data_IF_545769250801
#
_entry.id   IF_545769250801
#
_cell.length_a   1.000
_cell.length_b   1.000
_cell.length_c   1.000
_cell.angle_alpha   90.00
_cell.angle_beta   90.00
_cell.angle_gamma   90.00
#
_symmetry.space_group_name_H-M   'P 1'
#
loop_
_entity.id
_entity.type
_entity.pdbx_description
1 polymer ?
#
# COMPACT_ATOMS: atom_id res chain seq x y z
N UNK A 1 -36.86 -6.90 1.92
CA UNK A 1 -35.48 -6.90 1.53
C UNK A 1 -34.83 -5.79 2.13
N UNK A 2 -35.02 -5.29 3.71
CA UNK A 2 -34.66 -4.53 3.95
C UNK A 2 -33.40 -4.26 5.01
N UNK A 3 -33.22 -5.89 5.67
CA UNK A 3 -32.43 -6.18 6.45
C UNK A 3 -31.07 -6.74 5.89
N UNK A 4 -30.77 -6.37 4.54
CA UNK A 4 -29.16 -6.84 4.07
C UNK A 4 -28.60 -5.65 4.48
N UNK A 5 -29.22 -4.29 4.37
CA UNK A 5 -28.29 -3.24 4.09
C UNK A 5 -27.71 -3.02 5.59
N UNK A 6 -27.82 -3.60 6.47
CA UNK A 6 -26.90 -3.35 8.14
C UNK A 6 -25.73 -3.50 7.96
N UNK A 7 -25.06 -5.01 6.98
CA UNK A 7 -24.16 -5.59 7.94
C UNK A 7 -22.96 -5.91 6.89
N UNK A 8 -23.06 -4.91 5.61
CA UNK A 8 -22.00 -5.02 4.83
C UNK A 8 -20.28 -4.44 5.34
N UNK A 9 -19.55 -5.31 6.09
CA UNK A 9 -18.58 -4.99 6.28
C UNK A 9 -17.64 -4.42 4.88
N UNK A 10 -16.77 -3.56 4.82
CA UNK A 10 -16.00 -3.60 3.51
C UNK A 10 -15.04 -3.83 3.42
N UNK A 11 -14.40 -4.25 2.91
CA UNK A 11 -12.82 -4.64 2.45
C UNK A 11 -12.36 -2.73 2.36
N UNK A 12 -11.33 -3.00 3.42
CA UNK A 12 -10.25 -1.54 3.14
C UNK A 12 -8.89 -2.07 2.59
N UNK A 13 -8.78 -1.67 1.57
CA UNK A 13 -7.29 -1.95 1.00
C UNK A 13 -6.70 -0.32 1.11
N UNK A 14 -5.47 -0.25 1.73
CA UNK A 14 -4.52 1.09 1.98
C UNK A 14 -3.19 0.90 1.20
N UNK A 15 -3.65 2.30 0.25
CA UNK A 15 -1.98 2.24 -0.15
C UNK A 15 -0.73 2.86 0.52
N UNK A 16 -0.37 3.99 0.02
CA UNK A 16 1.52 4.48 1.39
C UNK A 16 0.28 5.42 2.45
N UNK A 17 -0.24 4.64 3.34
CA UNK A 17 -0.66 5.81 4.61
C UNK A 17 0.68 5.56 5.54
N UNK A 18 0.65 6.90 6.29
CA UNK A 18 1.56 7.16 7.00
C UNK A 18 1.22 6.47 8.66
N UNK A 19 2.06 5.36 9.06
CA UNK A 19 1.87 4.52 10.33
C UNK A 19 3.39 4.57 10.81
N UNK A 20 3.22 4.06 11.69
CA UNK A 20 4.73 3.20 12.76
C UNK A 20 4.67 1.57 12.02
N UNK A 21 3.83 1.24 10.78
CA UNK A 21 4.30 0.20 10.27
C UNK A 21 5.89 -0.17 9.69
N UNK A 22 6.61 0.88 9.24
CA UNK A 22 7.83 1.17 8.49
C UNK A 22 8.88 1.18 9.55
N UNK A 23 8.71 1.60 10.82
CA UNK A 23 9.68 1.62 11.73
C UNK A 23 9.68 0.44 12.78
N UNK A 24 8.06 -0.24 13.12
CA UNK A 24 8.01 -1.57 13.57
C UNK A 24 9.07 -2.27 12.71
N UNK A 25 8.77 -2.47 11.74
CA UNK A 25 9.15 -3.47 10.05
C UNK A 25 10.74 -3.01 10.18
N UNK A 26 11.52 -1.80 10.73
CA UNK A 26 13.02 -1.86 10.45
C UNK A 26 13.54 -1.95 11.60
N UNK A 27 12.91 -1.81 13.05
CA UNK A 27 13.46 -2.65 14.41
C UNK A 27 13.49 -4.07 14.06
N UNK A 28 12.79 -4.84 13.27
CA UNK A 28 13.07 -6.29 13.06
C UNK A 28 14.05 -6.51 11.99
N UNK A 29 14.03 -5.92 10.85
CA UNK A 29 15.07 -6.02 9.50
C UNK A 29 16.32 -5.54 9.71
N UNK A 30 16.59 -4.28 9.58
CA UNK A 30 17.54 -3.34 9.97
C UNK A 30 18.95 -4.34 10.62
N UNK A 31 17.88 -4.56 11.63
CA UNK A 31 19.47 -5.15 12.62
C UNK A 31 20.08 -6.87 12.88
N UNK A 32 18.82 -7.31 11.26
CA UNK A 32 19.05 -8.80 11.41
C UNK A 32 20.33 -9.06 10.75
N UNK A 33 20.66 -10.34 10.93
CA UNK A 33 21.92 -11.03 10.51
C UNK A 33 21.19 -11.90 9.01
N UNK A 34 21.62 -11.13 7.86
CA UNK A 34 20.85 -11.73 6.94
C UNK A 34 22.09 -13.17 5.94
N UNK A 35 22.06 -14.32 6.52
CA UNK A 35 23.09 -14.91 5.92
C UNK A 35 22.99 -14.98 4.81
N UNK A 36 22.25 -15.68 4.22
CA UNK A 36 21.64 -15.72 2.72
C UNK A 36 21.11 -14.88 2.38
N UNK A 37 20.22 -13.98 2.44
CA UNK A 37 20.09 -12.47 1.10
C UNK A 37 21.00 -11.66 2.14
N UNK A 38 22.49 -11.62 2.36
CA UNK A 38 23.37 -10.35 2.59
C UNK A 38 23.53 -9.60 1.76
N UNK A 39 23.51 -9.44 0.67
CA UNK A 39 23.46 -9.19 -1.04
C UNK A 39 22.21 -8.03 -0.92
N UNK A 40 20.98 -8.75 -0.75
CA UNK A 40 19.71 -7.82 -0.36
C UNK A 40 19.30 -7.24 0.74
N UNK A 41 20.10 -7.09 1.72
CA UNK A 41 20.07 -6.29 3.06
C UNK A 41 19.29 -4.98 2.94
N UNK A 42 19.92 -4.43 2.20
CA UNK A 42 19.25 -2.98 1.75
C UNK A 42 18.21 -2.62 0.66
N UNK A 43 18.02 -3.38 0.36
CA UNK A 43 17.07 -3.82 -0.64
C UNK A 43 15.72 -4.59 0.28
N UNK A 44 15.66 -5.35 1.09
CA UNK A 44 14.94 -5.27 2.15
C UNK A 44 14.58 -4.46 3.09
N UNK A 45 15.18 -3.74 3.75
CA UNK A 45 15.11 -2.35 3.87
C UNK A 45 14.68 -1.14 3.71
N UNK A 46 14.91 -1.15 2.41
CA UNK A 46 13.81 -0.12 1.53
C UNK A 46 12.16 -1.01 1.39
N UNK A 47 12.43 -2.03 0.84
CA UNK A 47 10.92 -2.41 0.90
C UNK A 47 10.37 -2.34 2.37
N UNK A 48 10.88 -2.75 3.49
CA UNK A 48 10.47 -2.64 4.70
C UNK A 48 9.63 -1.21 4.87
N UNK A 49 9.97 0.17 4.39
CA UNK A 49 9.97 1.01 4.84
C UNK A 49 9.22 2.02 3.30
N UNK A 50 8.85 1.25 2.05
CA UNK A 50 8.03 1.55 1.26
C UNK A 50 7.25 2.07 0.93
N UNK A 51 6.34 1.94 2.25
CA UNK A 51 5.00 2.61 2.35
C UNK A 51 4.71 3.91 2.86
N UNK A 52 5.99 4.54 3.35
CA UNK A 52 6.39 5.33 4.50
C UNK A 52 7.19 6.36 3.78
N UNK A 53 7.04 6.09 2.72
CA UNK A 53 7.94 7.53 2.48
C UNK A 53 7.38 9.35 2.31
N UNK A 54 7.82 9.99 2.06
CA UNK A 54 7.49 11.88 2.53
C UNK A 54 5.92 11.45 2.11
N UNK A 55 5.74 11.25 0.57
CA UNK A 55 4.16 11.60 0.01
C UNK A 55 2.93 10.50 0.86
N UNK A 56 3.77 9.58 1.96
CA UNK A 56 2.35 8.95 1.97
C UNK A 56 1.43 9.74 2.68
N UNK A 57 -0.14 9.28 2.75
CA UNK A 57 -0.97 9.52 3.22
C UNK A 57 -1.28 10.01 4.60
N UNK A 58 -1.72 10.98 5.07
CA UNK A 58 -1.45 11.45 6.74
C UNK A 58 -3.09 10.49 7.03
N UNK A 59 -2.74 9.21 8.25
CA UNK A 59 -3.23 8.62 8.78
C UNK A 59 -4.76 9.26 9.33
N UNK A 60 -5.03 10.20 9.65
CA UNK A 60 -6.37 11.74 9.85
C UNK A 60 -6.86 11.47 8.64
N UNK A 61 -6.43 12.01 7.50
CA UNK A 61 -7.15 12.01 6.27
C UNK A 61 -7.59 10.77 5.83
N UNK A 62 -6.95 9.55 6.15
CA UNK A 62 -7.19 8.39 5.19
C UNK A 62 -8.31 7.99 6.14
N UNK A 63 -8.19 7.86 7.31
CA UNK A 63 -9.64 7.52 8.43
C UNK A 63 -10.60 8.26 8.15
N UNK A 64 -10.93 9.71 8.39
CA UNK A 64 -11.89 10.61 8.01
C UNK A 64 -12.51 10.08 6.33
N UNK A 65 -11.70 9.57 5.45
CA UNK A 65 -12.18 9.51 4.13
C UNK A 65 -13.00 7.98 4.30
N UNK A 66 -12.37 6.58 4.99
CA UNK A 66 -12.72 5.33 5.38
C UNK A 66 -13.95 5.78 6.40
N UNK A 67 -14.10 6.59 7.56
CA UNK A 67 -15.48 6.69 7.72
C UNK A 67 -16.72 7.10 7.48
N UNK A 68 -16.20 8.31 6.62
CA UNK A 68 -17.62 9.19 5.32
C UNK A 68 -18.29 7.82 4.64
N UNK A 69 -17.34 6.66 3.95
CA UNK A 69 -17.75 5.84 3.01
C UNK A 69 -18.64 5.03 3.87
N UNK A 70 -17.81 4.04 4.98
CA UNK A 70 -18.74 3.29 6.09
C UNK A 70 -19.63 3.51 6.34
N UNK A 71 -19.87 5.16 7.08
CA UNK A 71 -21.02 5.56 7.38
C UNK A 71 -22.66 5.85 6.32
N UNK A 72 -21.81 5.92 4.60
CA UNK A 72 -23.00 6.35 3.79
C UNK A 72 -24.02 5.75 3.53
N UNK A 73 -24.90 6.26 3.35
CA UNK A 73 -26.41 5.29 2.74
C UNK A 73 -26.58 3.86 2.16
N UNK A 74 -25.04 3.64 1.14
CA UNK A 74 -24.81 2.55 0.40
C UNK A 74 -23.51 2.14 0.50
N UNK A 75 -22.98 1.80 1.55
CA UNK A 75 -21.35 1.97 1.78
C UNK A 75 -21.08 1.01 1.03
N UNK A 76 -19.85 0.93 0.03
CA UNK A 76 -18.98 0.72 -1.24
C UNK A 76 -18.70 -0.88 -0.28
N UNK A 77 -18.44 -1.71 -0.84
CA UNK A 77 -18.16 -3.07 -0.55
C UNK A 77 -16.71 -3.20 -0.65
N UNK A 78 -15.78 -2.22 -1.42
CA UNK A 78 -14.16 -2.33 -1.14
C UNK A 78 -14.32 -0.63 -0.77
N UNK A 79 -13.15 -0.43 -0.14
CA UNK A 79 -12.76 1.29 0.50
C UNK A 79 -11.04 0.64 -0.21
N UNK A 80 -10.94 1.40 -1.10
CA UNK A 80 -9.36 1.82 -1.64
C UNK A 80 -8.77 3.37 -1.65
N UNK A 81 -8.01 3.52 -0.85
CA UNK A 81 -7.90 4.61 -0.78
C UNK A 81 -6.10 4.86 -0.14
N UNK A 82 -5.30 6.09 -0.11
CA UNK A 82 -4.04 6.43 0.05
C UNK A 82 -3.30 6.90 -1.26
N UNK A 83 -1.85 7.10 -0.76
CA UNK A 83 -0.62 7.25 -1.85
C UNK A 83 -0.52 6.21 -2.29
N UNK A 84 -0.41 6.31 -3.86
CA UNK A 84 0.11 5.16 -5.18
C UNK A 84 -1.10 4.45 -5.55
N UNK A 85 -2.52 4.08 -4.72
CA UNK A 85 -3.57 3.27 -4.99
C UNK A 85 -3.60 3.63 -6.82
N UNK A 86 -4.04 4.53 -7.03
CA UNK A 86 -4.43 5.23 -8.26
C UNK A 86 -3.11 4.84 -9.84
N UNK A 87 -2.02 5.09 -9.33
CA UNK A 87 -1.00 4.95 -9.83
C UNK A 87 -0.94 2.92 -10.11
N UNK A 88 -1.75 2.22 -8.82
CA UNK A 88 -1.18 0.61 -9.03
C UNK A 88 -2.69 0.51 -9.80
N UNK A 89 -3.71 0.89 -9.71
CA UNK A 89 -5.03 0.82 -10.79
C UNK A 89 -4.56 1.29 -12.28
N UNK A 90 -4.08 1.83 -12.35
CA UNK A 90 -3.83 2.43 -14.04
C UNK A 90 -2.62 1.26 -14.55
N UNK A 91 -1.75 1.00 -13.75
CA UNK A 91 -0.50 -0.40 -13.51
C UNK A 91 -1.51 -1.70 -14.27
N UNK A 92 -2.54 -2.00 -13.54
CA UNK A 92 -2.77 -3.30 -13.50
C UNK A 92 -3.72 -3.27 -14.38
N UNK A 93 -4.27 -1.93 -15.54
CA UNK A 93 -4.93 -1.99 -16.53
C UNK A 93 -4.00 -2.08 -17.77
N UNK A 94 -2.45 -1.88 -17.31
CA UNK A 94 -1.55 -1.97 -19.21
C UNK A 94 -1.24 -2.65 -19.25
N UNK A 95 -0.57 -2.67 -20.59
CA UNK A 95 -0.13 -4.13 -20.97
C UNK A 95 1.14 -4.33 -20.09
N UNK A 96 1.51 -5.50 -20.51
CA UNK A 96 2.20 -6.51 -19.48
C UNK A 96 3.98 -5.43 -19.87
N UNK A 97 4.28 -5.17 -21.02
CA UNK A 97 5.56 -4.72 -21.01
C UNK A 97 5.43 -2.92 -20.57
N UNK A 98 4.63 -2.18 -20.48
CA UNK A 98 4.39 -1.18 -19.79
C UNK A 98 4.70 -1.11 -18.08
N UNK A 99 4.28 -2.24 -17.67
CA UNK A 99 4.31 -2.30 -16.22
C UNK A 99 5.65 -2.88 -15.95
N UNK A 100 6.30 -4.14 -16.46
CA UNK A 100 7.36 -4.62 -16.70
C UNK A 100 8.73 -3.38 -16.84
N UNK A 101 8.24 -2.45 -17.87
CA UNK A 101 9.29 -1.45 -18.10
C UNK A 101 9.80 -0.65 -16.73
N UNK A 102 8.16 -0.55 -16.18
CA UNK A 102 8.11 1.02 -15.02
C UNK A 102 8.53 0.10 -13.79
N UNK A 103 8.66 -1.11 -13.49
CA UNK A 103 9.40 -1.49 -12.33
C UNK A 103 10.77 -2.21 -12.71
N UNK A 104 11.42 -2.61 -13.87
CA UNK A 104 12.73 -2.13 -14.54
C UNK A 104 13.93 -0.77 -14.31
N UNK A 105 12.86 0.24 -14.32
CA UNK A 105 13.32 1.76 -14.51
C UNK A 105 13.28 1.77 -12.69
N UNK A 106 12.00 1.50 -12.28
CA UNK A 106 11.97 2.26 -10.68
C UNK A 106 13.35 1.49 -9.97
N UNK A 107 13.48 -0.05 -10.07
CA UNK A 107 14.39 -0.73 -9.66
C UNK A 107 15.84 -0.90 -9.82
N UNK A 108 16.11 0.26 -11.04
CA UNK A 108 17.18 0.43 -11.76
C UNK A 108 17.52 -1.40 -12.57
N UNK A 109 16.86 -2.06 -12.77
CA UNK A 109 16.58 -3.48 -13.10
C UNK A 109 17.71 -2.98 -15.03
N UNK A 110 18.78 -3.99 -15.43
CA UNK A 110 18.92 -3.73 -16.76
C UNK A 110 18.09 -4.91 -17.52
N UNK A 111 17.07 -4.04 -18.19
CA UNK A 111 16.31 -4.81 -18.98
C UNK A 111 16.46 -4.74 -20.52
#
# INVERSE_FOLDING_TARGET
MEQLIIWSTPAVAPGAVRSNLGRANMDRVGNYDWKLYKEFKEAIAERARASQGGKATDATIFATHVVKKVLSPRPPKKIISGHMTGLFAMLSWSPLWVRDHFFATRFNLKV
#
